data_IF_103571844492
#
_entry.id   IF_103571844492
#
_cell.length_a   1.000
_cell.length_b   1.000
_cell.length_c   1.000
_cell.angle_alpha   90.00
_cell.angle_beta   90.00
_cell.angle_gamma   90.00
#
_symmetry.space_group_name_H-M   'P 1'
#
loop_
_entity.id
_entity.type
_entity.pdbx_description
1 polymer ?
#
# COMPACT_ATOMS: atom_id res chain seq x y z
N UNK A 1 20.22 5.17 -8.74
CA UNK A 1 19.60 4.06 -7.98
C UNK A 1 18.48 4.26 -9.98
N UNK A 2 18.68 2.20 -9.72
CA UNK A 2 18.32 1.89 -10.75
C UNK A 2 16.59 2.22 -10.44
N UNK A 3 15.73 2.79 -11.23
CA UNK A 3 14.27 2.54 -10.68
C UNK A 3 14.17 1.61 -11.59
N UNK A 4 14.13 0.50 -11.63
CA UNK A 4 13.43 -0.78 -12.11
C UNK A 4 12.02 -0.44 -11.86
N UNK A 5 10.66 -0.26 -13.10
CA UNK A 5 9.54 -0.61 -12.33
C UNK A 5 9.00 -1.60 -12.04
N UNK A 6 9.15 -1.91 -10.86
CA UNK A 6 8.42 -2.71 -9.97
C UNK A 6 7.07 -2.98 -10.47
N UNK A 7 6.61 -3.81 -11.18
CA UNK A 7 5.40 -4.30 -11.73
C UNK A 7 4.87 -5.66 -10.74
N UNK A 8 4.52 -4.80 -9.57
CA UNK A 8 3.56 -5.82 -8.70
C UNK A 8 2.24 -6.07 -9.26
N UNK A 9 2.02 -6.92 -8.87
CA UNK A 9 0.32 -7.49 -9.08
C UNK A 9 -0.59 -6.91 -7.72
N UNK A 10 -1.54 -6.69 -7.48
CA UNK A 10 -2.54 -6.38 -6.47
C UNK A 10 -2.11 -6.99 -5.32
N UNK A 11 -2.36 -8.49 -5.62
CA UNK A 11 -1.76 -9.36 -3.85
C UNK A 11 -0.45 -9.03 -3.67
N UNK A 12 0.67 -8.86 -4.20
CA UNK A 12 1.71 -8.27 -3.93
C UNK A 12 1.99 -7.51 -3.54
N UNK A 13 1.33 -6.19 -3.97
CA UNK A 13 0.99 -5.16 -3.30
C UNK A 13 0.21 -4.75 -2.00
N UNK A 14 -1.07 -5.53 -1.76
CA UNK A 14 -1.61 -5.84 -0.67
C UNK A 14 -0.51 -6.98 0.41
N UNK A 15 0.50 -7.55 0.40
CA UNK A 15 1.29 -8.46 0.75
C UNK A 15 2.38 -7.50 1.53
N UNK A 16 3.03 -6.97 0.54
CA UNK A 16 3.90 -5.57 0.65
C UNK A 16 3.60 -4.73 1.81
N UNK A 17 2.24 -4.07 1.64
CA UNK A 17 1.29 -3.45 2.62
C UNK A 17 1.30 -3.76 4.38
N UNK A 18 1.05 -5.03 4.09
CA UNK A 18 0.36 -6.08 5.38
C UNK A 18 2.22 -6.10 6.42
N UNK A 19 2.76 -6.64 5.55
CA UNK A 19 4.43 -6.64 5.83
C UNK A 19 4.77 -5.25 6.74
N UNK A 20 4.37 -4.28 6.02
CA UNK A 20 4.77 -2.91 7.28
C UNK A 20 4.33 -2.37 8.35
N UNK A 21 5.33 -2.22 9.41
CA UNK A 21 5.14 -2.33 10.83
C UNK A 21 3.93 -1.04 11.35
N UNK A 22 3.07 -0.95 11.61
CA UNK A 22 2.06 -0.48 12.30
C UNK A 22 2.17 0.77 12.63
N UNK A 23 1.74 2.17 12.10
CA UNK A 23 2.22 3.54 12.04
C UNK A 23 2.59 3.88 13.70
N UNK A 24 4.11 4.26 13.76
CA UNK A 24 4.58 4.73 15.13
C UNK A 24 3.56 5.68 15.62
N UNK A 25 4.02 5.89 17.16
CA UNK A 25 3.20 7.00 17.63
C UNK A 25 3.60 8.55 17.28
N UNK A 26 4.73 8.37 16.61
CA UNK A 26 5.61 9.40 16.02
C UNK A 26 5.59 9.82 14.98
N UNK A 27 4.86 8.33 13.77
CA UNK A 27 4.76 8.91 12.65
C UNK A 27 4.05 9.78 11.95
N UNK A 28 4.10 10.68 11.41
CA UNK A 28 3.45 11.50 10.31
C UNK A 28 2.11 11.27 10.38
N UNK A 29 0.72 12.12 10.51
CA UNK A 29 -0.79 11.32 10.21
C UNK A 29 -0.88 11.03 8.71
N UNK A 30 0.11 12.40 7.76
CA UNK A 30 -0.31 12.46 6.53
C UNK A 30 0.52 10.74 5.74
N UNK A 31 1.39 10.24 6.70
CA UNK A 31 2.14 9.00 6.22
C UNK A 31 0.76 7.61 6.53
N UNK A 32 0.47 7.89 7.67
CA UNK A 32 -0.68 7.01 8.46
C UNK A 32 -1.60 7.06 7.24
N UNK A 33 -2.43 8.22 7.28
CA UNK A 33 -3.31 8.75 6.13
C UNK A 33 -3.17 8.20 4.63
N UNK A 34 -2.19 8.26 4.05
CA UNK A 34 -1.46 7.13 2.55
C UNK A 34 -1.49 6.24 2.63
N UNK A 35 -1.06 5.08 3.76
CA UNK A 35 -1.09 3.62 4.08
C UNK A 35 -2.39 3.57 3.45
N UNK A 36 -3.69 4.15 4.83
CA UNK A 36 -5.65 3.78 4.34
C UNK A 36 -5.31 3.89 3.29
N UNK A 37 -5.11 5.19 2.32
CA UNK A 37 -5.64 5.37 0.73
C UNK A 37 -5.37 4.47 0.19
N UNK A 38 -3.89 3.79 0.70
CA UNK A 38 -3.45 2.60 -0.26
C UNK A 38 -4.05 1.77 -0.19
N UNK A 39 -4.40 1.21 0.40
CA UNK A 39 -4.90 0.07 1.02
C UNK A 39 -6.05 0.21 0.20
N UNK A 40 -7.24 1.44 0.79
CA UNK A 40 -8.86 1.15 -0.21
C UNK A 40 -8.69 1.67 -1.89
N UNK A 41 -7.51 2.09 -1.74
CA UNK A 41 -7.35 2.12 -3.31
C UNK A 41 -6.75 0.63 -4.01
N UNK A 42 -6.44 -0.36 -3.49
CA UNK A 42 -5.86 -1.52 -3.95
C UNK A 42 -7.43 -2.27 -3.67
N UNK A 43 -8.72 -2.60 -2.91
CA UNK A 43 -9.42 -3.20 -2.18
C UNK A 43 -9.94 -2.49 -3.42
N UNK A 44 -10.52 -1.27 -3.48
CA UNK A 44 -11.42 -0.99 -5.13
C UNK A 44 -10.74 -1.06 -5.88
N UNK A 45 -9.11 -1.87 -6.47
CA UNK A 45 -8.66 -2.05 -8.03
C UNK A 45 -9.07 -3.64 -8.27
N UNK A 46 -9.26 -4.78 -6.49
CA UNK A 46 -9.22 -6.10 -6.92
C UNK A 46 -11.09 -6.02 -6.99
N UNK A 47 -11.87 -5.16 -6.33
CA UNK A 47 -13.01 -5.57 -6.30
C UNK A 47 -13.45 -4.92 -8.24
N UNK A 48 -13.39 -4.02 -8.77
CA UNK A 48 -13.26 -3.66 -9.99
C UNK A 48 -12.60 -4.55 -11.11
N UNK A 49 -11.79 -5.77 -11.12
CA UNK A 49 -11.08 -6.43 -11.46
C UNK A 49 -12.02 -7.98 -11.35
N UNK A 50 -12.70 -8.23 -9.99
CA UNK A 50 -13.38 -9.19 -10.11
C UNK A 50 -14.70 -9.07 -11.08
#
# INVERSE_FOLDING_TARGET
>A
MNRIPVVLTIDELEYLLDQMPPPSHDEEKMVTKLRETLQRCLEEVRKGAE
#
